data_IF_086921064787
#
_entry.id   IF_086921064787
#
_cell.length_a   1.000
_cell.length_b   1.000
_cell.length_c   1.000
_cell.angle_alpha   90.00
_cell.angle_beta   90.00
_cell.angle_gamma   90.00
#
_symmetry.space_group_name_H-M   'P 1'
#
loop_
_entity.id
_entity.type
_entity.pdbx_description
1 polymer ?
#
# COMPACT_ATOMS: atom_id res chain seq x y z
N UNK A 1 -18.86 -11.32 22.89
CA UNK A 1 -19.46 -12.53 22.81
C UNK A 1 -18.15 -12.82 22.44
N UNK A 2 -18.44 -14.73 23.48
CA UNK A 2 -16.99 -15.49 23.48
C UNK A 2 -16.82 -15.87 22.27
N UNK A 3 -16.89 -15.84 20.99
CA UNK A 3 -16.75 -16.56 20.22
C UNK A 3 -15.37 -16.64 19.21
N UNK A 4 -14.48 -18.07 19.44
CA UNK A 4 -13.29 -17.96 19.00
C UNK A 4 -13.36 -17.39 17.13
N UNK A 5 -12.21 -16.47 16.91
CA UNK A 5 -12.07 -15.95 15.63
C UNK A 5 -10.88 -17.24 15.37
N UNK A 6 -11.06 -18.19 14.07
CA UNK A 6 -9.96 -18.89 13.60
C UNK A 6 -9.26 -18.26 12.54
N UNK A 7 -8.25 -18.70 12.70
CA UNK A 7 -7.28 -17.38 12.02
C UNK A 7 -6.36 -16.32 12.59
N UNK A 8 -5.78 -15.73 11.89
CA UNK A 8 -5.47 -14.24 12.09
C UNK A 8 -6.30 -13.44 13.13
N UNK A 9 -5.48 -12.62 14.10
CA UNK A 9 -6.40 -12.39 15.64
C UNK A 9 -7.06 -10.88 14.84
N UNK A 10 -8.15 -10.12 15.55
CA UNK A 10 -8.46 -8.94 14.95
C UNK A 10 -7.63 -8.23 15.46
N UNK A 11 -6.72 -7.83 16.17
CA UNK A 11 -5.97 -6.51 16.49
C UNK A 11 -4.64 -6.87 15.58
N UNK A 12 -4.26 -8.13 14.94
CA UNK A 12 -3.24 -8.21 13.65
C UNK A 12 -3.62 -7.47 12.86
N UNK A 13 -5.25 -8.09 12.52
CA UNK A 13 -5.76 -7.36 10.94
C UNK A 13 -5.78 -5.42 11.52
N UNK A 14 -6.29 -5.17 12.22
CA UNK A 14 -6.58 -4.19 12.73
C UNK A 14 -4.71 -3.49 12.70
N UNK A 15 -4.12 -4.11 13.30
CA UNK A 15 -2.21 -3.38 12.61
C UNK A 15 -2.10 -3.38 11.36
N UNK A 16 -2.68 -4.20 10.32
CA UNK A 16 -2.40 -4.41 8.80
C UNK A 16 -3.51 -3.62 8.18
N UNK A 17 -4.28 -2.88 8.95
CA UNK A 17 -5.47 -2.01 8.41
C UNK A 17 -4.69 -0.48 8.23
N UNK A 18 -4.56 -0.65 9.91
CA UNK A 18 -3.87 0.84 10.30
C UNK A 18 -2.49 1.29 9.94
N UNK A 19 -2.57 2.71 9.39
CA UNK A 19 -1.58 3.64 8.23
C UNK A 19 -0.49 3.39 9.52
N UNK A 20 -0.43 3.81 10.74
CA UNK A 20 0.72 4.14 11.28
C UNK A 20 0.83 3.01 11.92
N UNK A 21 0.17 1.76 12.14
CA UNK A 21 0.90 0.71 12.87
C UNK A 21 1.30 0.25 12.03
N UNK A 22 1.05 -0.04 10.94
CA UNK A 22 1.43 -1.07 9.90
C UNK A 22 2.70 -0.36 8.94
N UNK A 23 3.28 0.98 9.41
CA UNK A 23 4.08 1.51 9.42
C UNK A 23 5.44 1.57 9.89
N UNK A 24 4.94 1.23 10.81
CA UNK A 24 5.97 0.89 12.45
C UNK A 24 6.17 -0.72 12.11
N UNK A 25 5.45 -1.44 11.89
CA UNK A 25 5.77 -2.97 11.88
C UNK A 25 6.56 -3.38 9.95
N UNK A 26 6.28 -2.60 9.47
CA UNK A 26 7.68 -2.43 8.21
C UNK A 26 8.68 -1.88 8.41
N UNK A 27 9.17 -1.08 8.94
CA UNK A 27 10.17 -0.20 9.97
C UNK A 27 10.74 -1.12 10.70
N UNK A 28 10.11 -1.90 11.64
CA UNK A 28 10.72 -3.44 12.46
C UNK A 28 11.51 -4.30 12.01
N UNK A 29 10.74 -4.58 10.45
CA UNK A 29 10.60 -5.64 10.03
C UNK A 29 12.12 -5.33 8.50
N UNK A 30 12.28 -4.29 8.83
CA UNK A 30 13.48 -3.36 7.42
C UNK A 30 12.73 -3.38 6.40
N UNK A 31 11.44 -3.54 5.94
CA UNK A 31 10.88 -3.21 4.31
C UNK A 31 10.57 -1.80 3.87
N UNK A 32 11.08 -1.50 2.89
CA UNK A 32 11.60 0.09 2.57
C UNK A 32 9.93 0.33 2.63
N UNK A 33 9.39 1.40 2.13
CA UNK A 33 8.25 1.67 1.86
C UNK A 33 8.05 2.58 1.29
N UNK A 34 7.14 3.74 0.03
CA UNK A 34 6.98 5.21 -0.06
C UNK A 34 6.98 5.79 1.13
N UNK A 35 7.25 6.93 1.18
CA UNK A 35 7.50 8.17 2.12
C UNK A 35 5.63 8.52 1.75
N UNK A 36 5.65 8.96 2.47
CA UNK A 36 4.48 9.57 2.60
C UNK A 36 3.83 10.28 3.69
N UNK A 37 2.47 11.19 3.69
CA UNK A 37 2.16 12.22 4.96
C UNK A 37 0.61 12.39 4.98
N UNK A 38 0.08 12.30 5.55
CA UNK A 38 -1.50 11.95 6.30
C UNK A 38 -1.70 13.56 6.63
N UNK A 39 -2.47 14.25 5.47
CA UNK A 39 -2.90 15.60 5.53
C UNK A 39 -4.23 15.99 5.45
N UNK A 40 -4.68 16.86 6.35
CA UNK A 40 -6.38 17.37 6.39
C UNK A 40 -6.69 18.80 5.12
N UNK A 41 -6.12 19.47 4.61
CA UNK A 41 -6.22 20.93 4.17
C UNK A 41 -5.19 20.75 2.61
N UNK A 42 -5.54 21.19 1.99
CA UNK A 42 -4.60 21.66 0.41
C UNK A 42 -3.45 22.43 0.44
N UNK A 43 -3.46 23.30 1.58
CA UNK A 43 -1.91 24.08 2.10
C UNK A 43 -0.90 22.96 2.79
N UNK A 44 -1.47 21.92 3.60
CA UNK A 44 -0.49 20.64 4.01
C UNK A 44 -0.31 19.72 2.68
N UNK A 45 -1.12 19.26 1.87
CA UNK A 45 -0.79 18.35 0.67
C UNK A 45 0.13 19.04 -0.05
N UNK A 46 -0.39 20.01 -0.49
CA UNK A 46 0.94 21.41 -1.86
C UNK A 46 2.35 20.78 -0.80
N UNK A 47 2.05 21.11 0.64
CA UNK A 47 4.01 21.29 1.21
C UNK A 47 4.08 19.86 1.16
N UNK A 48 3.13 19.19 1.38
CA UNK A 48 3.83 17.18 1.56
C UNK A 48 4.40 16.84 0.32
N UNK A 49 3.65 17.38 -0.70
CA UNK A 49 3.72 17.20 -2.30
C UNK A 49 5.06 17.68 -2.40
N UNK A 50 5.46 18.70 -1.67
CA UNK A 50 7.03 19.65 -2.70
C UNK A 50 8.26 19.27 -1.76
N UNK A 51 7.82 18.44 -0.16
CA UNK A 51 8.87 17.81 0.56
C UNK A 51 9.32 16.55 -0.19
N UNK A 52 8.87 15.68 -0.76
CA UNK A 52 8.55 14.89 -1.21
C UNK A 52 9.14 14.18 -3.09
N UNK A 53 8.73 15.74 -3.40
CA UNK A 53 9.19 16.25 -4.68
C UNK A 53 7.84 15.03 -5.81
N UNK A 54 7.80 15.80 -6.97
CA UNK A 54 6.34 15.56 -7.75
C UNK A 54 7.59 13.62 -8.76
N UNK A 55 6.82 13.06 -9.11
CA UNK A 55 5.18 12.93 -8.74
C UNK A 55 4.58 12.47 -7.60
N UNK A 56 3.97 12.62 -7.05
CA UNK A 56 3.20 12.15 -5.82
C UNK A 56 2.19 11.46 -6.29
N UNK A 57 1.50 10.34 -5.04
CA UNK A 57 0.02 9.69 -5.36
C UNK A 57 -0.85 10.33 -4.58
N UNK A 58 -2.18 11.02 -4.34
CA UNK A 58 -2.93 11.59 -3.63
C UNK A 58 -3.93 10.71 -3.49
N UNK A 59 -4.37 10.29 -2.66
CA UNK A 59 -5.64 9.66 -2.03
C UNK A 59 -6.55 9.57 -0.71
N UNK A 60 -7.95 9.37 -0.76
CA UNK A 60 -8.37 9.51 0.40
C UNK A 60 -7.88 8.58 1.30
N UNK A 61 -7.89 8.57 2.77
CA UNK A 61 -7.70 7.20 3.98
C UNK A 61 -8.32 5.76 3.50
N UNK A 62 -8.98 6.30 3.56
CA UNK A 62 -10.63 4.85 3.70
C UNK A 62 -11.39 5.19 2.54
N UNK A 63 -10.43 4.50 1.15
CA UNK A 63 -11.14 4.28 0.34
C UNK A 63 -10.98 2.40 -0.70
N UNK A 64 -12.12 1.75 -0.50
CA UNK A 64 -11.80 0.06 -1.05
C UNK A 64 -11.32 0.43 -2.54
N UNK A 65 -10.27 -0.39 -3.21
CA UNK A 65 -10.20 -0.69 -4.71
C UNK A 65 -9.77 0.21 -5.27
N UNK A 66 -8.91 1.27 -4.43
CA UNK A 66 -7.65 2.54 -5.58
C UNK A 66 -9.31 3.54 -5.79
N UNK A 67 -10.22 3.34 -5.35
CA UNK A 67 -11.26 4.35 -6.07
C UNK A 67 -10.67 6.51 -5.85
N UNK A 68 -10.75 7.08 -6.46
CA UNK A 68 -10.23 8.08 -6.00
C UNK A 68 -8.43 8.56 -5.88
N UNK A 69 -7.99 7.39 -6.29
CA UNK A 69 -6.43 7.39 -6.16
C UNK A 69 -5.71 8.64 -8.08
N UNK A 70 -5.11 9.41 -7.81
CA UNK A 70 -4.64 10.34 -8.45
C UNK A 70 -3.15 10.58 -8.01
N UNK A 71 -2.00 10.87 -9.42
CA UNK A 71 -1.04 10.95 -9.81
C UNK A 71 -0.85 12.48 -10.02
N UNK A 72 -0.55 13.41 -9.09
CA UNK A 72 -0.30 14.84 -9.06
C UNK A 72 1.35 14.88 -9.50
N UNK A 73 1.27 16.04 -10.36
CA UNK A 73 2.57 16.77 -11.39
C UNK A 73 3.34 17.60 -10.57
N UNK A 74 1.86 18.18 -10.19
CA UNK A 74 2.07 19.73 -9.74
C UNK A 74 1.22 20.35 -8.57
N UNK A 75 1.15 21.37 -8.16
CA UNK A 75 0.56 21.86 -6.93
C UNK A 75 -0.94 22.35 -7.61
N UNK A 76 -1.16 22.80 -8.31
CA UNK A 76 -2.51 22.68 -9.08
C UNK A 76 -3.29 21.38 -8.99
N UNK A 77 -2.95 19.87 -9.99
CA UNK A 77 -3.12 19.31 -9.61
C UNK A 77 -3.63 18.55 -7.99
N UNK A 78 -2.52 18.98 -7.48
CA UNK A 78 -3.22 18.93 -5.84
C UNK A 78 -4.15 19.32 -5.41
N UNK A 79 -4.13 20.90 -5.85
CA UNK A 79 -5.41 21.46 -5.02
C UNK A 79 -7.12 21.09 -5.76
N UNK A 80 -7.18 20.71 -7.28
CA UNK A 80 -7.64 19.99 -8.00
C UNK A 80 -8.52 18.61 -7.45
N UNK A 81 -7.44 17.88 -6.80
CA UNK A 81 -7.59 16.59 -6.42
C UNK A 81 -8.51 16.58 -5.23
N UNK A 82 -7.40 17.51 -4.37
CA UNK A 82 -7.99 17.42 -2.95
C UNK A 82 -9.84 18.54 -3.07
N UNK A 83 -9.76 19.24 -3.99
CA UNK A 83 -11.32 19.60 -4.06
C UNK A 83 -12.53 18.56 -4.02
N UNK A 84 -11.62 17.91 -5.08
CA UNK A 84 -12.75 16.52 -5.66
C UNK A 84 -12.77 15.83 -4.49
N UNK A 85 -11.64 15.44 -3.85
CA UNK A 85 -11.92 14.30 -2.79
C UNK A 85 -12.69 14.75 -1.62
N UNK A 86 -12.71 16.17 -1.05
CA UNK A 86 -13.63 16.75 -0.34
C UNK A 86 -15.06 16.72 -0.45
N UNK A 87 -15.53 16.51 -1.72
CA UNK A 87 -16.77 16.60 -2.02
C UNK A 87 -17.31 15.53 -1.83
N UNK A 88 -16.24 14.64 -1.77
CA UNK A 88 -16.91 12.76 -1.87
C UNK A 88 -16.51 12.22 -0.02
N UNK A 89 -15.40 12.99 0.49
CA UNK A 89 -15.54 12.46 1.84
C UNK A 89 -14.87 13.84 3.35
N UNK A 90 -15.77 14.74 3.14
CA UNK A 90 -15.30 15.72 3.66
C UNK A 90 -14.60 15.95 5.15
N UNK A 91 -14.61 14.61 6.02
CA UNK A 91 -13.51 14.45 6.96
C UNK A 91 -12.86 13.27 7.30
N UNK A 92 -12.59 12.71 6.02
CA UNK A 92 -11.29 11.86 5.92
C UNK A 92 -10.58 12.50 6.00
N UNK A 93 -9.04 12.20 6.69
CA UNK A 93 -7.66 12.31 6.23
C UNK A 93 -7.43 12.11 4.78
N UNK A 94 -6.59 12.70 4.10
CA UNK A 94 -6.27 12.24 2.75
C UNK A 94 -3.99 11.97 2.62
N UNK A 95 -4.30 11.11 2.06
CA UNK A 95 -2.82 10.46 1.91
C UNK A 95 -1.83 10.95 0.44
N UNK A 96 -1.20 11.56 1.24
CA UNK A 96 -0.03 11.91 0.15
C UNK A 96 0.95 11.23 0.02
N UNK A 97 1.43 10.39 -0.93
CA UNK A 97 2.78 9.43 -1.18
C UNK A 97 3.65 9.89 -1.89
N UNK A 98 4.99 9.63 -2.32
CA UNK A 98 6.03 9.48 -3.04
C UNK A 98 5.46 8.33 -4.83
N UNK A 99 5.33 8.73 -5.20
CA UNK A 99 4.67 8.06 -6.57
C UNK A 99 5.92 7.45 -6.74
N UNK A 100 5.96 6.24 -7.04
CA UNK A 100 6.84 5.42 -7.58
C UNK A 100 6.79 4.25 -8.89
N UNK A 101 7.45 4.73 -9.91
CA UNK A 101 7.77 4.47 -10.86
C UNK A 101 8.26 2.94 -11.01
N UNK A 102 7.20 2.08 -11.68
CA UNK A 102 8.21 0.62 -11.21
C UNK A 102 7.15 -0.55 -11.92
N UNK A 103 7.57 -1.64 -11.72
CA UNK A 103 6.38 -2.54 -11.99
C UNK A 103 5.57 -3.19 -10.59
N UNK A 104 4.52 -3.65 -10.65
CA UNK A 104 3.83 -3.75 -9.78
C UNK A 104 3.62 -5.46 -9.49
N UNK A 105 4.11 -5.73 -8.57
CA UNK A 105 4.33 -7.06 -8.07
C UNK A 105 2.82 -8.08 -6.93
N UNK A 106 2.38 -8.68 -7.16
CA UNK A 106 1.49 -9.22 -6.25
C UNK A 106 2.38 -10.80 -5.81
N UNK A 107 1.99 -10.85 -4.32
CA UNK A 107 2.46 -11.60 -3.79
C UNK A 107 1.19 -12.15 -2.92
N UNK A 108 0.94 -13.55 -2.81
CA UNK A 108 0.09 -14.35 -2.22
C UNK A 108 0.49 -15.68 -1.24
N UNK A 109 0.45 -15.38 0.55
CA UNK A 109 0.79 -16.24 0.65
C UNK A 109 -0.09 -16.76 1.86
N UNK A 110 0.27 -18.03 2.45
CA UNK A 110 -0.77 -19.00 3.46
C UNK A 110 0.18 -19.03 4.46
N UNK A 111 -0.16 -19.07 5.59
CA UNK A 111 0.60 -19.16 6.70
C UNK A 111 -0.13 -19.77 7.80
N UNK A 112 0.40 -20.57 8.62
CA UNK A 112 -0.44 -21.44 9.94
C UNK A 112 0.24 -20.93 11.45
N UNK A 113 0.65 -20.18 11.32
CA UNK A 113 1.50 -19.81 12.02
C UNK A 113 3.61 -20.12 12.54
N UNK A 114 3.84 -20.77 11.78
CA UNK A 114 4.89 -21.69 11.74
C UNK A 114 5.25 -21.55 10.92
N UNK A 115 4.47 -22.17 9.84
CA UNK A 115 5.48 -22.22 8.00
C UNK A 115 4.32 -21.08 7.47
N UNK A 116 5.27 -20.59 5.93
CA UNK A 116 4.69 -19.70 5.37
C UNK A 116 4.97 -20.31 3.80
N UNK A 117 3.71 -20.50 3.13
CA UNK A 117 3.91 -20.84 1.87
C UNK A 117 3.41 -19.65 0.76
N UNK A 118 4.59 -19.87 0.13
CA UNK A 118 4.59 -18.78 -1.19
C UNK A 118 4.21 -19.46 -2.43
N UNK A 119 3.45 -19.31 -2.74
CA UNK A 119 2.97 -20.58 -4.01
C UNK A 119 3.80 -20.08 -5.55
N UNK A 120 3.73 -18.64 -5.57
CA UNK A 120 4.51 -17.88 -6.49
C UNK A 120 4.46 -16.18 -6.29
N UNK A 121 4.76 -15.58 -7.36
CA UNK A 121 5.23 -14.03 -7.65
C UNK A 121 4.21 -14.02 -8.50
N UNK A 122 3.41 -13.05 -8.20
CA UNK A 122 2.95 -12.06 -10.10
C UNK A 122 3.49 -11.31 -10.48
N UNK A 123 3.13 -10.58 -11.59
CA UNK A 123 3.81 -9.44 -12.09
C UNK A 123 2.26 -8.94 -12.87
N UNK A 124 2.30 -7.45 -12.80
CA UNK A 124 1.18 -6.98 -13.21
C UNK A 124 1.90 -6.40 -14.44
N UNK A 125 0.94 -6.61 -15.79
CA UNK A 125 0.58 -6.44 -17.18
C UNK A 125 0.85 -4.39 -16.75
N UNK A 126 0.22 -3.60 -16.13
CA UNK A 126 -0.02 -2.07 -16.08
C UNK A 126 1.04 -1.68 -14.90
N UNK A 127 1.26 -0.46 -15.48
CA UNK A 127 2.26 0.11 -14.54
C UNK A 127 1.42 0.31 -13.05
N UNK A 128 2.07 0.18 -11.95
CA UNK A 128 2.16 0.61 -10.94
C UNK A 128 1.63 1.76 -10.40
N UNK A 129 0.27 1.95 -9.65
CA UNK A 129 -0.68 3.13 -9.38
C UNK A 129 -1.91 2.82 -10.00
N UNK A 130 -2.06 1.93 -11.06
CA UNK A 130 -3.25 1.86 -11.87
C UNK A 130 -3.95 0.90 -10.88
N UNK A 131 -5.54 1.30 -11.15
CA UNK A 131 -6.32 0.66 -9.96
C UNK A 131 -6.41 -1.11 -10.43
N UNK A 132 -6.01 -1.88 -8.96
CA UNK A 132 -6.47 -2.81 -9.39
C UNK A 132 -7.71 -3.60 -9.63
N UNK A 133 -8.39 -3.49 -9.30
CA UNK A 133 -9.54 -4.07 -9.87
C UNK A 133 -9.99 -4.91 -11.60
N UNK A 134 -8.95 -3.67 -11.96
CA UNK A 134 -9.31 -4.21 -13.78
C UNK A 134 -7.57 -4.83 -14.37
N UNK A 135 -6.72 -5.00 -13.31
CA UNK A 135 -5.52 -5.24 -13.60
C UNK A 135 -5.52 -6.78 -14.02
N UNK A 136 -4.08 -7.13 -14.95
CA UNK A 136 -3.97 -8.04 -15.67
C UNK A 136 -2.83 -8.70 -14.61
N UNK A 137 -2.62 -9.73 -14.19
CA UNK A 137 -1.27 -10.33 -13.40
C UNK A 137 -0.81 -11.60 -14.24
N UNK A 138 0.08 -11.56 -14.57
CA UNK A 138 0.82 -12.49 -15.22
C UNK A 138 1.58 -14.09 -14.26
N UNK A 139 1.68 -15.00 -14.07
CA UNK A 139 2.13 -15.88 -13.63
C UNK A 139 3.06 -17.15 -13.73
N UNK A 140 3.73 -17.61 -13.83
CA UNK A 140 4.66 -16.44 -12.73
C UNK A 140 5.38 -15.63 -12.87
N UNK A 141 5.40 -14.56 -12.39
CA UNK A 141 6.26 -13.26 -12.60
C UNK A 141 7.78 -13.22 -13.77
N UNK A 142 7.63 -12.99 -14.52
CA UNK A 142 8.75 -13.01 -15.96
C UNK A 142 10.06 -12.08 -16.08
N UNK A 143 9.38 -11.11 -16.09
CA UNK A 143 10.70 -9.68 -16.19
C UNK A 143 11.47 -9.26 -14.93
N UNK A 144 11.08 -9.67 -13.47
CA UNK A 144 11.88 -9.56 -12.35
C UNK A 144 13.23 -10.11 -12.40
N UNK A 145 14.20 -9.54 -11.22
CA UNK A 145 15.20 -10.50 -11.26
C UNK A 145 14.89 -12.02 -10.16
N UNK A 146 15.66 -12.62 -10.49
CA UNK A 146 15.72 -13.74 -9.11
C UNK A 146 16.05 -13.27 -7.97
N UNK A 147 17.48 -12.28 -7.75
CA UNK A 147 17.31 -11.37 -6.44
C UNK A 147 16.49 -11.03 -6.02
N UNK A 148 15.69 -10.13 -7.08
CA UNK A 148 14.37 -9.27 -6.40
C UNK A 148 13.20 -10.19 -5.79
N UNK A 149 12.73 -11.54 -6.89
CA UNK A 149 11.87 -12.57 -6.07
C UNK A 149 12.32 -13.36 -4.60
N UNK A 150 13.65 -12.80 -4.73
CA UNK A 150 14.46 -13.81 -3.07
C UNK A 150 13.79 -12.71 -1.66
N UNK A 151 14.45 -11.10 -2.52
CA UNK A 151 13.70 -10.35 -1.52
C UNK A 151 12.90 -9.82 -0.85
N UNK A 152 11.39 -10.29 -2.18
CA UNK A 152 9.99 -10.23 -2.00
C UNK A 152 9.42 -11.56 -1.49
N UNK A 153 10.35 -12.26 -1.13
CA UNK A 153 9.94 -13.64 -0.32
C UNK A 153 10.17 -13.53 0.99
N UNK A 154 11.08 -13.17 0.92
CA UNK A 154 12.27 -12.85 2.70
C UNK A 154 10.91 -11.78 3.32
N UNK A 155 11.19 -10.43 2.65
CA UNK A 155 9.81 -9.19 3.06
C UNK A 155 8.51 -10.17 3.57
N UNK A 156 7.64 -10.87 2.75
CA UNK A 156 6.61 -11.23 2.83
C UNK A 156 6.86 -12.46 4.22
N UNK A 157 7.76 -13.57 4.04
CA UNK A 157 8.17 -13.75 5.56
C UNK A 157 8.22 -13.29 6.63
N UNK A 158 8.54 -11.61 6.85
CA UNK A 158 9.07 -10.86 7.89
C UNK A 158 7.97 -10.65 8.35
N UNK A 159 6.80 -10.42 7.17
CA UNK A 159 5.85 -9.20 7.72
C UNK A 159 4.62 -10.25 8.28
N UNK A 160 4.60 -11.50 7.23
CA UNK A 160 3.70 -12.56 7.73
C UNK A 160 4.12 -12.82 9.08
N UNK A 161 5.33 -12.95 9.84
CA UNK A 161 5.72 -13.35 11.02
C UNK A 161 4.97 -12.14 11.92
N UNK A 162 5.73 -11.18 11.31
CA UNK A 162 5.41 -9.63 12.04
C UNK A 162 3.70 -9.48 12.64
N UNK A 163 2.83 -9.83 11.74
CA UNK A 163 1.54 -9.61 11.78
C UNK A 163 0.79 -10.81 12.37
N UNK A 164 1.78 -12.21 12.44
CA UNK A 164 1.10 -12.84 13.43
C UNK A 164 0.15 -13.83 12.78
N UNK A 165 0.41 -13.80 11.70
CA UNK A 165 -0.54 -14.64 10.55
C UNK A 165 -0.50 -15.47 10.59
N UNK A 166 -2.06 -16.42 10.91
CA UNK A 166 -2.66 -17.99 11.21
C UNK A 166 -3.61 -18.34 10.18
#
# INVERSE_FOLDING_TARGET
MGVKILGTSAENVDAAEDRELFDEILEKCQIPRPKGHTVFTAEEAKKAANELGYPVLVRPSYVLGGQGMRIAVSDEDVEEYIGVINQIAQEHPILVDKYLMGKEIEVDAVCDGEDILIPGIMEHIERAGIHSGDSISVYPARTISEKAKETIAEYTRRLARALHVV
#
